data_IF_315730303137
#
_entry.id   IF_315730303137
#
_cell.length_a   1.000
_cell.length_b   1.000
_cell.length_c   1.000
_cell.angle_alpha   90.00
_cell.angle_beta   90.00
_cell.angle_gamma   90.00
#
_symmetry.space_group_name_H-M   'P 1'
#
loop_
_entity.id
_entity.type
_entity.pdbx_description
1 polymer ?
#
# COMPACT_ATOMS: atom_id res chain seq x y z
N UNK A 1 -4.65 -43.34 -48.69
CA UNK A 1 -2.95 -42.98 -49.62
C UNK A 1 -2.87 -42.41 -49.32
N UNK A 2 -1.66 -42.14 -49.34
CA UNK A 2 -0.33 -41.47 -49.58
C UNK A 2 -0.12 -39.98 -49.30
N UNK A 3 1.18 -39.75 -48.06
CA UNK A 3 2.19 -39.70 -48.15
C UNK A 3 2.59 -38.49 -46.92
N UNK A 4 2.97 -38.48 -45.76
CA UNK A 4 4.49 -38.53 -45.71
C UNK A 4 5.26 -37.62 -45.87
N UNK A 5 5.39 -36.15 -45.33
CA UNK A 5 6.55 -35.62 -45.98
C UNK A 5 6.79 -34.74 -44.28
N UNK A 6 7.86 -35.37 -43.71
CA UNK A 6 8.81 -34.96 -42.69
C UNK A 6 10.22 -33.92 -43.50
N UNK A 7 10.07 -32.52 -43.01
CA UNK A 7 11.27 -32.00 -42.53
C UNK A 7 11.71 -31.57 -41.66
N UNK A 8 12.76 -32.21 -41.15
CA UNK A 8 13.68 -31.77 -40.00
C UNK A 8 13.94 -30.39 -40.28
N UNK A 9 14.37 -29.16 -39.65
CA UNK A 9 15.50 -28.54 -40.13
C UNK A 9 16.20 -28.06 -39.10
N UNK A 10 17.33 -28.63 -38.08
CA UNK A 10 17.91 -28.15 -37.40
C UNK A 10 18.60 -26.75 -37.52
N UNK A 11 18.68 -25.90 -36.77
CA UNK A 11 19.70 -25.03 -37.07
C UNK A 11 19.87 -24.20 -35.45
N UNK A 12 20.89 -24.30 -34.86
CA UNK A 12 21.79 -23.55 -34.68
C UNK A 12 21.76 -22.19 -33.16
N UNK A 13 21.81 -23.28 -32.34
CA UNK A 13 22.36 -22.39 -30.84
C UNK A 13 22.91 -20.70 -31.40
N UNK A 14 22.73 -19.99 -30.44
CA UNK A 14 23.28 -18.65 -30.41
C UNK A 14 22.96 -18.75 -28.94
N UNK A 15 24.16 -18.99 -28.15
CA UNK A 15 24.29 -18.60 -26.62
C UNK A 15 24.36 -16.80 -26.33
N UNK A 16 23.13 -16.43 -26.36
CA UNK A 16 22.98 -14.90 -26.09
C UNK A 16 22.83 -15.48 -24.49
N UNK A 17 23.49 -15.59 -23.46
CA UNK A 17 23.31 -15.40 -22.10
C UNK A 17 22.13 -13.47 -21.74
N UNK A 18 21.31 -13.52 -22.23
CA UNK A 18 20.08 -11.98 -21.90
C UNK A 18 20.38 -12.79 -20.06
N UNK A 19 20.12 -12.64 -19.22
CA UNK A 19 20.09 -12.43 -17.87
C UNK A 19 18.76 -11.43 -17.66
N UNK A 20 17.63 -11.62 -18.26
CA UNK A 20 16.32 -10.97 -18.33
C UNK A 20 16.34 -10.97 -17.06
N UNK A 21 15.97 -9.55 -16.28
CA UNK A 21 15.75 -9.64 -14.49
C UNK A 21 13.89 -10.13 -14.68
N UNK A 22 13.91 -11.31 -14.13
CA UNK A 22 12.72 -12.28 -13.65
C UNK A 22 12.20 -11.69 -12.94
N UNK A 23 11.47 -10.21 -13.11
CA UNK A 23 10.49 -9.36 -12.36
C UNK A 23 9.43 -11.17 -12.23
N UNK A 24 9.44 -11.26 -11.42
CA UNK A 24 8.31 -12.16 -10.59
C UNK A 24 7.23 -11.65 -10.93
N UNK A 25 6.32 -11.92 -12.21
CA UNK A 25 5.16 -11.40 -12.42
C UNK A 25 4.23 -12.91 -11.40
N UNK A 26 4.18 -12.19 -9.80
CA UNK A 26 3.31 -12.20 -9.01
C UNK A 26 2.17 -11.69 -9.42
N UNK A 27 1.27 -11.72 -9.98
CA UNK A 27 -0.01 -11.23 -9.59
C UNK A 27 -0.72 -11.41 -8.50
N UNK A 28 0.61 -11.20 -7.79
CA UNK A 28 -0.24 -10.50 -6.15
C UNK A 28 -1.12 -9.21 -6.30
N UNK A 29 -1.57 -8.80 -5.71
CA UNK A 29 -2.32 -7.66 -5.56
C UNK A 29 -1.32 -6.43 -5.12
N UNK A 30 -1.38 -5.78 -5.80
CA UNK A 30 -0.13 -4.22 -5.26
C UNK A 30 -0.73 -4.01 -4.20
N UNK A 31 0.43 -3.59 -2.94
CA UNK A 31 -0.05 -3.53 -1.26
C UNK A 31 -0.59 -1.95 -1.93
N UNK A 32 -1.93 -2.22 -1.01
CA UNK A 32 -2.82 -0.82 -0.90
C UNK A 32 -2.36 0.04 0.48
N UNK A 33 -2.11 1.39 0.69
CA UNK A 33 -1.47 1.57 1.42
C UNK A 33 -2.86 2.84 1.93
N UNK A 34 -3.50 2.82 2.71
CA UNK A 34 -4.06 3.79 4.13
C UNK A 34 -3.50 4.68 4.22
N UNK A 35 -3.50 6.32 3.89
CA UNK A 35 -3.03 7.37 4.23
C UNK A 35 -3.96 8.17 5.09
N UNK A 36 -3.96 8.09 6.46
CA UNK A 36 -4.96 8.90 7.62
C UNK A 36 -4.31 10.03 7.98
N UNK A 37 -4.61 11.09 7.91
CA UNK A 37 -4.53 12.48 8.40
C UNK A 37 -5.92 13.08 8.69
N UNK A 38 -5.10 14.48 9.10
CA UNK A 38 -6.17 15.33 9.65
C UNK A 38 -6.47 16.03 8.08
N UNK A 39 -8.12 16.61 8.77
CA UNK A 39 -8.59 17.20 7.18
C UNK A 39 -7.73 18.59 6.50
N UNK A 40 -7.63 19.18 5.42
CA UNK A 40 -6.85 20.17 4.81
C UNK A 40 -7.35 21.26 5.77
N UNK A 41 -8.53 21.74 6.00
CA UNK A 41 -8.98 22.81 6.82
C UNK A 41 -7.87 23.11 7.97
N UNK A 42 -7.27 22.14 8.69
CA UNK A 42 -6.96 22.56 9.83
C UNK A 42 -5.58 23.12 9.78
N UNK A 43 -5.39 24.09 9.62
CA UNK A 43 -3.67 24.86 9.56
C UNK A 43 -2.79 23.86 9.14
N UNK A 44 -1.54 23.51 10.17
CA UNK A 44 -0.70 22.94 9.38
C UNK A 44 -0.73 22.03 9.23
N UNK A 45 -1.21 21.24 10.10
CA UNK A 45 -1.52 19.98 9.73
C UNK A 45 -2.24 19.22 8.39
N UNK A 46 -3.52 20.46 8.79
CA UNK A 46 -4.02 20.25 6.73
C UNK A 46 -2.63 20.24 5.96
N UNK A 47 -1.96 20.47 5.75
CA UNK A 47 -0.89 21.05 4.82
C UNK A 47 -0.72 19.67 4.53
N UNK A 48 -0.32 18.19 5.78
CA UNK A 48 -0.09 17.16 5.43
C UNK A 48 -0.68 16.66 4.45
N UNK A 49 -2.52 16.63 4.49
CA UNK A 49 -3.33 16.51 3.43
C UNK A 49 -3.32 16.46 2.18
N UNK A 50 -2.80 17.79 2.47
CA UNK A 50 -2.41 18.38 0.34
C UNK A 50 -1.35 17.47 -0.09
N UNK A 51 -0.10 17.52 0.65
CA UNK A 51 1.30 17.21 0.14
C UNK A 51 0.82 15.28 -0.03
N UNK A 52 -0.40 14.84 0.88
CA UNK A 52 -0.18 12.93 1.04
C UNK A 52 -1.03 13.22 -0.48
N UNK A 53 -2.20 13.83 -0.42
CA UNK A 53 -3.04 13.53 -2.04
C UNK A 53 -1.68 13.43 -3.22
N UNK A 54 -1.14 14.36 -2.91
CA UNK A 54 -0.03 14.92 -4.43
C UNK A 54 0.49 13.60 -4.71
N UNK A 55 1.32 13.18 -3.53
CA UNK A 55 2.26 12.17 -3.43
C UNK A 55 1.61 10.62 -3.68
N UNK A 56 -0.02 10.68 -2.92
CA UNK A 56 -0.62 9.27 -3.77
C UNK A 56 -0.93 9.40 -4.96
N UNK A 57 -1.16 10.42 -6.09
CA UNK A 57 -0.89 10.51 -7.18
C UNK A 57 -0.25 10.10 -7.87
N UNK A 58 1.19 10.73 -7.37
CA UNK A 58 2.56 9.67 -8.14
C UNK A 58 2.32 8.19 -7.53
N UNK A 59 2.28 7.94 -6.41
CA UNK A 59 2.23 6.16 -6.32
C UNK A 59 1.37 5.85 -7.16
N UNK A 60 0.17 6.06 -7.45
CA UNK A 60 -0.91 5.29 -8.24
C UNK A 60 -0.26 5.59 -9.32
N UNK A 61 0.02 5.98 -10.23
CA UNK A 61 0.68 6.54 -11.32
C UNK A 61 2.07 5.95 -11.60
N UNK A 62 2.91 5.34 -10.55
CA UNK A 62 3.70 4.73 -10.95
C UNK A 62 3.25 2.95 -11.03
N UNK A 63 2.25 3.11 -10.41
CA UNK A 63 1.67 1.61 -10.89
C UNK A 63 2.47 0.47 -9.73
N UNK A 64 3.36 0.44 -9.27
CA UNK A 64 3.82 0.00 -7.87
C UNK A 64 2.95 -0.73 -6.49
N UNK A 65 2.12 0.12 -6.02
CA UNK A 65 1.63 0.22 -4.82
C UNK A 65 0.12 0.87 -5.48
N UNK A 66 -0.89 0.70 -4.63
CA UNK A 66 -2.36 1.35 -4.80
C UNK A 66 -2.30 2.29 -3.28
N UNK A 67 -2.57 3.60 -3.81
CA UNK A 67 -2.64 4.55 -2.11
C UNK A 67 -3.95 5.18 -2.51
N UNK A 68 -4.51 5.42 -0.52
CA UNK A 68 -5.61 6.56 -1.15
C UNK A 68 -5.64 7.22 0.63
N UNK A 69 -6.35 8.73 0.29
CA UNK A 69 -6.45 9.44 1.81
C UNK A 69 -7.76 9.24 1.96
N UNK A 70 -7.38 8.93 3.63
CA UNK A 70 -8.86 8.74 4.38
C UNK A 70 -8.65 10.11 5.64
N UNK A 71 -8.90 11.19 5.33
CA UNK A 71 -8.72 12.42 6.13
C UNK A 71 -10.19 12.05 7.08
N UNK A 72 -9.24 12.77 9.21
CA UNK A 72 -10.72 12.37 9.97
C UNK A 72 -10.86 13.63 10.39
N UNK A 73 -12.17 14.37 10.87
CA UNK A 73 -11.89 15.65 12.16
C UNK A 73 -11.64 15.68 12.99
N UNK A 74 -11.59 14.67 13.67
CA UNK A 74 -11.12 14.13 15.00
C UNK A 74 -10.57 12.54 15.31
N UNK A 75 -10.36 12.34 16.42
CA UNK A 75 -9.30 11.51 16.79
C UNK A 75 -10.76 10.14 17.26
N UNK A 76 -12.10 10.42 17.35
CA UNK A 76 -12.85 9.51 17.28
C UNK A 76 -13.20 8.85 15.83
N UNK A 77 -13.47 9.92 15.13
CA UNK A 77 -13.16 8.96 13.58
C UNK A 77 -12.20 8.51 13.03
N UNK A 78 -10.85 8.99 13.70
CA UNK A 78 -9.69 8.20 13.20
C UNK A 78 -9.89 7.06 13.73
N UNK A 79 -10.03 6.75 14.65
CA UNK A 79 -10.54 5.22 15.11
C UNK A 79 -11.30 4.70 14.69
N UNK A 80 -12.68 5.02 14.11
CA UNK A 80 -13.72 4.05 13.04
C UNK A 80 -13.10 4.06 11.68
N UNK A 81 -12.15 4.61 11.57
CA UNK A 81 -11.82 4.48 10.11
C UNK A 81 -10.68 3.46 9.97
N UNK A 82 -9.61 3.48 11.16
CA UNK A 82 -8.71 2.51 11.37
C UNK A 82 -9.82 1.05 11.77
N UNK A 83 -10.49 0.92 12.49
CA UNK A 83 -11.95 0.01 12.78
C UNK A 83 -12.27 -0.54 11.13
N UNK A 84 -12.79 0.07 10.33
CA UNK A 84 -12.90 0.16 9.12
C UNK A 84 -12.45 -0.84 8.73
N UNK A 85 -10.79 -0.07 8.08
CA UNK A 85 -9.84 -0.84 7.43
C UNK A 85 -9.72 -2.25 7.97
N UNK A 86 -9.05 -2.56 9.09
CA UNK A 86 -9.39 -3.47 9.88
C UNK A 86 -10.63 -4.74 9.96
N UNK A 87 -11.77 -4.61 9.83
CA UNK A 87 -12.77 -5.17 9.14
C UNK A 87 -13.32 -5.76 7.71
N UNK A 88 -12.76 -4.99 6.94
CA UNK A 88 -12.72 -5.20 5.57
C UNK A 88 -11.76 -6.43 5.47
N UNK A 89 -11.21 -6.80 6.18
CA UNK A 89 -9.73 -8.20 6.33
C UNK A 89 -8.99 -8.17 4.69
N UNK A 90 -8.65 -6.82 4.33
CA UNK A 90 -8.19 -6.44 2.93
C UNK A 90 -6.46 -7.71 3.01
N UNK A 91 -6.51 -8.24 1.93
CA UNK A 91 -4.84 -8.92 1.79
C UNK A 91 -3.91 -7.66 1.58
N UNK A 92 -2.55 -8.05 1.89
CA UNK A 92 -1.02 -6.72 1.41
C UNK A 92 -1.68 -5.24 1.61
N UNK A 93 -2.34 -4.85 2.48
CA UNK A 93 -2.53 -3.45 3.10
C UNK A 93 -1.51 -3.08 3.76
N UNK A 94 -1.09 -1.75 4.06
CA UNK A 94 -0.47 -0.84 5.00
C UNK A 94 -0.98 0.27 5.33
N UNK A 95 -0.51 1.19 6.25
CA UNK A 95 -1.07 2.10 6.79
C UNK A 95 0.07 2.93 7.16
N UNK A 96 -0.60 4.34 7.35
CA UNK A 96 0.35 5.64 7.09
C UNK A 96 -0.73 6.76 8.20
N UNK A 97 -0.33 6.88 9.05
CA UNK A 97 -0.69 7.61 9.76
C UNK A 97 -0.42 8.62 10.50
N UNK A 98 -0.97 10.05 10.32
CA UNK A 98 -0.77 11.27 11.71
C UNK A 98 -1.45 11.02 12.54
N UNK A 99 -1.17 10.56 14.06
CA UNK A 99 -2.58 10.50 14.73
C UNK A 99 -3.05 11.80 15.28
N UNK A 100 -3.75 12.17 15.18
CA UNK A 100 -4.97 13.47 15.37
C UNK A 100 -4.52 14.11 17.20
N UNK A 101 -4.73 12.84 18.28
CA UNK A 101 -4.19 12.81 19.15
C UNK A 101 -3.74 11.51 20.03
N UNK A 102 -3.60 11.46 21.71
CA UNK A 102 -2.81 9.69 22.49
C UNK A 102 -4.10 9.13 22.34
N UNK A 103 -5.19 9.64 21.98
CA UNK A 103 -6.49 8.47 21.89
C UNK A 103 -6.62 7.93 20.53
N UNK A 104 -5.96 7.67 20.15
CA UNK A 104 -6.02 6.78 18.73
C UNK A 104 -4.93 5.23 19.33
N UNK A 105 -4.29 5.84 20.46
CA UNK A 105 -3.78 4.12 20.72
C UNK A 105 -4.04 3.10 20.72
N UNK A 106 -5.23 3.29 20.92
CA UNK A 106 -6.04 1.77 21.06
C UNK A 106 -6.28 0.93 20.18
N UNK A 107 -6.78 2.24 18.67
CA UNK A 107 -6.83 1.66 17.21
C UNK A 107 -5.97 0.89 16.69
N UNK A 108 -4.38 2.20 17.15
CA UNK A 108 -3.31 1.63 15.94
C UNK A 108 -2.74 0.13 16.96
N UNK A 109 -3.06 0.22 18.66
CA UNK A 109 -2.57 -1.13 18.43
C UNK A 109 -3.39 -2.72 18.06
N UNK A 110 -5.07 -2.17 17.44
CA UNK A 110 -5.48 -3.31 16.87
C UNK A 110 -4.56 -3.58 15.33
N UNK A 111 -4.20 -2.48 14.91
CA UNK A 111 -3.65 -2.76 13.76
C UNK A 111 -2.57 -3.50 13.70
N UNK A 112 -1.76 -3.25 14.77
CA UNK A 112 -0.73 -4.81 15.64
C UNK A 112 -1.16 -5.83 15.60
N UNK A 113 -2.38 -5.91 16.21
CA UNK A 113 -2.76 -7.45 16.71
C UNK A 113 -3.56 -7.64 15.38
N UNK A 114 -3.76 -7.73 14.68
CA UNK A 114 -4.18 -7.81 12.97
C UNK A 114 -2.98 -8.06 12.34
N UNK A 115 -1.83 -7.92 12.56
CA UNK A 115 -0.51 -7.78 12.22
C UNK A 115 -0.28 -6.95 10.93
N UNK A 116 -0.60 -5.88 10.65
CA UNK A 116 -0.96 -4.80 9.36
C UNK A 116 0.54 -3.67 10.30
N UNK A 117 1.21 -4.12 8.74
CA UNK A 117 2.28 -2.75 8.61
C UNK A 117 1.74 -1.21 8.84
N UNK A 118 2.34 -0.29 9.87
CA UNK A 118 2.10 0.76 9.98
C UNK A 118 3.08 1.50 10.14
N UNK A 119 3.03 3.53 9.98
CA UNK A 119 4.08 3.99 9.96
C UNK A 119 2.91 5.26 10.96
N UNK A 120 3.42 5.32 11.85
CA UNK A 120 2.95 6.54 12.27
C UNK A 120 3.79 7.66 12.09
N UNK A 121 3.66 8.98 11.89
CA UNK A 121 4.71 10.18 11.68
C UNK A 121 4.00 11.50 12.92
N UNK A 122 4.78 12.40 12.50
CA UNK A 122 4.30 13.90 13.58
C UNK A 122 4.09 13.82 14.87
N UNK A 123 3.38 12.59 14.94
CA UNK A 123 3.37 12.27 17.06
C UNK A 123 3.74 11.15 17.57
N UNK A 124 4.72 10.51 18.48
CA UNK A 124 4.76 9.44 18.72
C UNK A 124 3.94 9.00 20.08
N UNK A 125 2.96 7.60 19.82
CA UNK A 125 2.18 7.13 20.53
C UNK A 125 3.15 6.37 21.27
N UNK A 126 2.77 6.35 22.59
CA UNK A 126 3.79 5.72 23.53
C UNK A 126 2.45 4.57 23.97
N UNK A 127 2.87 3.09 24.21
CA UNK A 127 2.31 2.08 24.85
C UNK A 127 1.54 1.05 24.03
N UNK A 128 2.01 1.47 22.30
CA UNK A 128 1.93 0.60 21.44
C UNK A 128 2.98 -0.53 21.28
N UNK A 129 2.26 -1.90 22.03
CA UNK A 129 3.41 -3.30 21.50
C UNK A 129 3.74 -4.13 20.27
#
# INVERSE_FOLDING_TARGET
MKKTVVCMLIAAMTMGSMVTPVFADGEGDATHIYVLTAPEDHGWTGSVATFAKEKIEEVNDAGTYSAELITSADAAEQIVNIEDIIAAGEDNIAVVIQPIDDTVQSAIQQLVDAEIPYVAFDRIIEGVA
#
